data_IF_013255757051
#
_entry.id   IF_013255757051
#
_cell.length_a   1.000
_cell.length_b   1.000
_cell.length_c   1.000
_cell.angle_alpha   90.00
_cell.angle_beta   90.00
_cell.angle_gamma   90.00
#
_symmetry.space_group_name_H-M   'P 1'
#
loop_
_entity.id
_entity.type
_entity.pdbx_description
1 polymer ?
#
# COMPACT_ATOMS: atom_id res chain seq x y z
N UNK A 1 -53.11 29.55 -21.17
CA UNK A 1 -51.87 29.80 -21.47
C UNK A 1 -51.70 30.90 -20.26
N UNK A 2 -50.81 30.45 -19.07
CA UNK A 2 -49.69 30.37 -18.89
C UNK A 2 -48.82 30.75 -19.01
N UNK A 3 -47.58 31.53 -18.61
CA UNK A 3 -47.47 31.19 -17.13
C UNK A 3 -46.78 32.23 -16.49
N UNK A 4 -47.29 33.32 -15.38
CA UNK A 4 -46.62 33.84 -14.34
C UNK A 4 -45.95 33.33 -13.39
N UNK A 5 -44.61 32.85 -13.23
CA UNK A 5 -44.16 32.57 -12.18
C UNK A 5 -42.52 33.30 -11.84
N UNK A 6 -42.55 34.13 -11.38
CA UNK A 6 -41.54 35.17 -11.32
C UNK A 6 -40.34 34.72 -10.20
N UNK A 7 -39.16 34.21 -10.52
CA UNK A 7 -37.77 33.64 -10.10
C UNK A 7 -37.39 34.55 -9.26
N UNK A 8 -38.25 34.66 -7.49
CA UNK A 8 -37.52 35.06 -6.71
C UNK A 8 -36.01 34.27 -6.17
N UNK A 9 -35.34 34.76 -7.23
CA UNK A 9 -33.80 34.52 -6.56
C UNK A 9 -33.45 35.45 -4.60
N UNK A 10 -34.48 34.59 -4.00
CA UNK A 10 -33.86 35.52 -2.70
C UNK A 10 -32.42 34.81 -1.83
N UNK A 11 -31.46 35.39 -2.01
CA UNK A 11 -30.11 35.33 -1.50
C UNK A 11 -30.23 35.27 0.18
N UNK A 12 -30.19 33.64 0.20
CA UNK A 12 -31.21 33.17 1.96
C UNK A 12 -29.89 33.56 2.62
N UNK A 13 -30.01 34.39 3.76
CA UNK A 13 -29.60 35.07 5.27
C UNK A 13 -28.88 33.77 5.59
N UNK A 14 -28.12 34.29 6.39
CA UNK A 14 -26.68 32.65 7.25
C UNK A 14 -27.72 32.26 8.08
N UNK A 15 -28.31 30.64 7.82
CA UNK A 15 -29.54 30.18 8.45
C UNK A 15 -28.99 30.15 10.18
N UNK A 16 -29.33 30.42 10.94
CA UNK A 16 -28.97 30.84 12.65
C UNK A 16 -28.74 28.76 13.13
N UNK A 17 -27.59 29.26 12.99
CA UNK A 17 -26.66 27.92 13.65
C UNK A 17 -28.10 27.13 14.60
N UNK A 18 -28.23 25.61 14.08
CA UNK A 18 -29.29 24.93 15.20
C UNK A 18 -28.70 24.58 16.49
N UNK A 19 -29.18 24.63 17.47
CA UNK A 19 -28.62 24.20 18.73
C UNK A 19 -29.97 23.02 19.41
N UNK A 20 -29.38 21.85 19.38
CA UNK A 20 -30.17 20.70 20.31
C UNK A 20 -30.21 20.52 21.41
N UNK A 21 -30.74 20.41 22.27
CA UNK A 21 -30.80 19.82 23.52
C UNK A 21 -30.29 18.94 23.99
N UNK A 22 -29.79 18.70 24.56
CA UNK A 22 -28.97 17.30 25.12
C UNK A 22 -30.00 15.81 24.89
N UNK A 23 -31.09 15.95 25.59
CA UNK A 23 -32.25 15.15 25.04
C UNK A 23 -32.61 14.92 23.68
N UNK A 24 -32.58 15.73 22.64
CA UNK A 24 -32.56 16.00 21.29
C UNK A 24 -31.27 15.20 20.92
N UNK A 25 -30.11 15.05 21.21
CA UNK A 25 -28.89 14.85 20.69
C UNK A 25 -28.86 13.27 21.26
N UNK A 26 -29.45 13.00 22.77
CA UNK A 26 -29.37 11.60 23.03
C UNK A 26 -30.06 10.53 22.07
N UNK A 27 -31.09 10.81 21.63
CA UNK A 27 -32.33 10.20 21.12
C UNK A 27 -31.83 10.20 19.35
N UNK A 28 -31.40 11.37 18.77
CA UNK A 28 -30.43 10.70 17.64
C UNK A 28 -29.35 10.37 17.35
N UNK A 29 -28.82 9.73 18.78
CA UNK A 29 -27.34 9.42 18.37
C UNK A 29 -27.79 8.04 18.93
N UNK A 30 -29.11 7.57 19.48
CA UNK A 30 -29.84 6.52 19.81
C UNK A 30 -29.99 6.14 18.78
N UNK A 31 -31.15 6.61 17.86
CA UNK A 31 -31.56 6.17 16.68
C UNK A 31 -30.63 5.91 15.25
N UNK A 32 -29.58 6.41 15.66
CA UNK A 32 -28.26 6.97 14.33
C UNK A 32 -27.84 4.87 15.04
N UNK A 33 -27.06 4.90 16.00
CA UNK A 33 -27.05 3.60 16.73
C UNK A 33 -27.59 2.42 16.10
N UNK A 34 -28.65 2.49 16.21
CA UNK A 34 -29.70 1.48 15.54
C UNK A 34 -29.55 1.34 13.46
N UNK A 35 -29.45 2.67 13.06
CA UNK A 35 -29.31 2.39 11.34
C UNK A 35 -28.87 4.29 11.46
N UNK A 36 -27.35 3.94 10.55
CA UNK A 36 -26.60 5.01 10.43
C UNK A 36 -27.00 5.62 9.24
N UNK A 37 -28.83 5.18 8.78
CA UNK A 37 -29.14 5.72 7.50
C UNK A 37 -30.71 6.05 7.69
N UNK A 38 -31.34 7.28 7.41
CA UNK A 38 -32.47 7.22 8.17
C UNK A 38 -33.67 6.90 6.35
N UNK A 39 -34.66 6.00 6.70
CA UNK A 39 -35.09 6.58 5.49
C UNK A 39 -36.22 7.43 5.65
N UNK A 40 -37.10 7.91 4.75
CA UNK A 40 -38.40 8.64 4.59
C UNK A 40 -39.27 8.81 6.20
N UNK A 41 -39.60 7.66 6.00
CA UNK A 41 -40.59 7.37 7.30
C UNK A 41 -40.24 7.09 8.33
N UNK A 42 -38.52 7.04 9.22
CA UNK A 42 -37.90 7.07 10.17
C UNK A 42 -38.09 8.57 10.59
N UNK A 43 -37.54 8.81 9.14
CA UNK A 43 -37.08 10.86 9.30
C UNK A 43 -38.42 11.55 9.86
N UNK A 44 -39.40 11.21 9.63
CA UNK A 44 -40.48 11.98 9.59
C UNK A 44 -40.73 11.76 10.83
N UNK A 45 -40.78 11.00 11.75
CA UNK A 45 -41.47 9.89 12.89
C UNK A 45 -40.63 10.58 14.21
N UNK A 46 -39.07 10.59 13.50
CA UNK A 46 -38.19 11.06 14.39
C UNK A 46 -38.46 12.78 14.45
N UNK A 47 -38.69 13.19 13.48
CA UNK A 47 -38.43 14.62 13.23
C UNK A 47 -39.46 15.15 14.58
N UNK A 48 -40.97 14.46 14.15
CA UNK A 48 -41.94 14.73 15.24
C UNK A 48 -41.76 14.20 16.55
N UNK A 49 -40.96 13.75 16.68
CA UNK A 49 -40.74 13.08 18.72
C UNK A 49 -40.12 13.92 18.77
N UNK A 50 -39.12 14.53 18.11
CA UNK A 50 -38.15 15.82 18.11
C UNK A 50 -38.36 17.34 18.14
N UNK A 51 -39.31 17.56 17.99
CA UNK A 51 -39.77 18.40 17.45
C UNK A 51 -39.40 19.49 16.45
N UNK A 52 -38.12 18.73 15.83
CA UNK A 52 -37.55 19.16 14.67
C UNK A 52 -38.36 19.36 12.96
N UNK A 53 -37.65 20.29 12.85
CA UNK A 53 -38.35 19.89 10.99
C UNK A 53 -37.26 19.01 10.41
N UNK A 54 -38.10 18.12 9.40
CA UNK A 54 -37.29 16.47 8.87
C UNK A 54 -35.45 16.99 8.19
N UNK A 55 -35.98 18.12 7.43
CA UNK A 55 -34.28 18.59 7.03
C UNK A 55 -33.22 18.83 8.28
N UNK A 56 -33.63 18.75 9.29
CA UNK A 56 -32.74 18.95 10.33
C UNK A 56 -31.92 18.36 10.93
N UNK A 57 -33.06 17.16 11.08
CA UNK A 57 -32.69 15.40 11.44
C UNK A 57 -31.93 14.78 10.25
N UNK A 58 -31.94 15.17 8.66
CA UNK A 58 -31.32 14.83 7.65
C UNK A 58 -30.10 15.38 7.58
N UNK A 59 -29.89 16.79 8.20
CA UNK A 59 -28.78 17.22 8.19
C UNK A 59 -27.79 16.99 9.20
N UNK A 60 -28.21 16.51 10.55
CA UNK A 60 -27.80 15.73 11.41
C UNK A 60 -27.11 14.56 11.05
N UNK A 61 -27.83 13.21 10.74
CA UNK A 61 -27.44 12.43 10.11
C UNK A 61 -26.45 12.35 8.94
N UNK A 62 -26.51 13.37 8.14
CA UNK A 62 -25.27 13.52 7.16
C UNK A 62 -23.88 14.37 7.81
N UNK A 63 -24.26 14.90 8.74
CA UNK A 63 -23.25 15.65 9.30
C UNK A 63 -22.28 14.61 10.14
N UNK A 64 -23.02 13.48 11.00
CA UNK A 64 -23.04 12.43 12.21
C UNK A 64 -22.05 11.47 11.16
N UNK A 65 -22.02 11.41 10.14
CA UNK A 65 -21.42 10.79 9.14
C UNK A 65 -20.34 10.90 8.81
N UNK A 66 -20.66 12.03 8.26
CA UNK A 66 -19.30 12.71 7.88
C UNK A 66 -18.61 12.99 8.97
N UNK A 67 -19.12 13.23 10.14
CA UNK A 67 -17.39 13.14 11.40
C UNK A 67 -17.08 11.58 11.49
N UNK A 68 -17.86 10.46 11.29
CA UNK A 68 -17.44 9.32 11.62
C UNK A 68 -16.56 8.97 10.66
N UNK A 69 -17.03 9.53 9.32
CA UNK A 69 -15.88 8.96 8.31
C UNK A 69 -14.46 9.71 8.36
N UNK A 70 -14.24 11.13 9.06
CA UNK A 70 -13.40 11.83 8.83
C UNK A 70 -12.98 11.21 10.65
N UNK A 71 -13.07 11.09 11.25
CA UNK A 71 -12.56 10.45 12.29
C UNK A 71 -12.04 9.24 12.04
N UNK A 72 -12.37 8.44 11.32
CA UNK A 72 -11.95 7.10 10.34
C UNK A 72 -10.60 7.46 9.90
N UNK A 73 -10.68 8.25 8.64
CA UNK A 73 -9.34 8.60 7.60
C UNK A 73 -8.70 9.18 8.96
N UNK A 74 -8.79 9.93 9.57
CA UNK A 74 -7.53 10.01 10.65
C UNK A 74 -7.23 9.13 11.41
N UNK A 75 -7.85 7.88 11.76
CA UNK A 75 -7.24 6.49 12.54
C UNK A 75 -6.21 5.77 11.67
N UNK A 76 -6.90 5.65 10.55
CA UNK A 76 -6.42 5.24 9.24
C UNK A 76 -5.06 5.45 8.96
N UNK A 77 -5.10 7.18 8.73
CA UNK A 77 -3.50 7.68 8.81
C UNK A 77 -2.46 7.18 9.99
N UNK A 78 -2.80 7.63 10.91
CA UNK A 78 -2.26 7.44 11.86
C UNK A 78 -1.44 5.65 12.24
N UNK A 79 -2.59 5.11 11.92
CA UNK A 79 -2.17 3.91 11.41
C UNK A 79 -0.91 3.61 10.66
N UNK A 80 -0.90 4.36 9.46
CA UNK A 80 -0.31 3.90 8.68
C UNK A 80 0.77 4.67 8.43
N UNK A 81 1.19 5.28 8.85
CA UNK A 81 2.46 6.15 9.52
C UNK A 81 2.97 5.58 10.79
N UNK A 82 2.19 5.10 11.41
CA UNK A 82 2.87 4.19 12.39
C UNK A 82 3.80 2.85 11.91
N UNK A 83 2.52 2.32 11.03
CA UNK A 83 3.26 1.07 10.08
C UNK A 83 4.40 1.40 9.07
N UNK A 84 4.81 2.69 8.42
CA UNK A 84 5.50 3.22 7.24
C UNK A 84 6.75 3.29 8.55
N UNK A 85 7.15 4.02 9.54
CA UNK A 85 7.94 4.13 10.58
C UNK A 85 8.75 2.89 10.65
N UNK A 86 7.76 1.81 11.67
CA UNK A 86 8.25 0.54 11.68
C UNK A 86 8.99 -0.19 10.46
N UNK A 87 8.55 0.10 9.28
CA UNK A 87 9.03 -0.65 8.30
C UNK A 87 10.43 0.21 7.68
N UNK A 88 10.54 1.55 7.76
CA UNK A 88 11.41 2.42 7.54
C UNK A 88 12.36 2.28 8.34
N UNK A 89 12.16 1.32 10.09
CA UNK A 89 13.11 1.18 10.96
C UNK A 89 13.80 -0.11 10.51
N UNK A 90 13.31 -1.30 10.08
CA UNK A 90 13.36 -2.34 9.75
C UNK A 90 14.07 -2.64 8.51
N UNK A 91 13.69 -1.82 7.54
CA UNK A 91 14.55 -1.97 6.36
C UNK A 91 16.12 -1.33 7.03
N UNK A 92 16.10 0.08 6.97
CA UNK A 92 16.90 0.26 7.48
C UNK A 92 18.20 -0.62 8.66
N UNK A 93 17.88 -1.16 9.28
CA UNK A 93 18.59 -2.39 10.28
C UNK A 93 18.72 -3.30 9.01
N UNK A 94 18.32 -4.25 8.30
CA UNK A 94 18.63 -4.93 7.23
C UNK A 94 19.58 -4.61 6.51
N UNK A 95 19.37 -3.10 6.27
CA UNK A 95 20.40 -2.66 4.94
C UNK A 95 21.95 -2.25 5.59
N UNK A 96 21.84 -2.14 7.18
CA UNK A 96 23.16 -2.19 7.88
C UNK A 96 24.14 -3.41 7.65
N UNK A 97 23.05 -4.84 8.46
CA UNK A 97 23.09 -6.12 7.97
C UNK A 97 23.88 -6.49 6.92
N UNK A 98 23.10 -5.89 5.79
CA UNK A 98 23.94 -6.81 4.81
C UNK A 98 25.46 -5.55 4.53
N UNK A 99 24.98 -4.60 4.58
CA UNK A 99 27.04 -4.23 4.79
C UNK A 99 27.99 -4.69 5.43
N UNK A 100 27.50 -4.55 6.74
CA UNK A 100 28.51 -5.61 7.49
C UNK A 100 28.24 -6.70 7.19
N UNK A 101 27.69 -7.36 6.44
CA UNK A 101 28.32 -8.96 6.03
C UNK A 101 28.91 -8.97 4.67
N UNK A 102 28.93 -7.77 4.00
CA UNK A 102 29.13 -7.41 2.74
C UNK A 102 31.00 -7.19 3.08
N UNK A 103 30.81 -6.33 3.82
CA UNK A 103 32.46 -5.51 4.31
C UNK A 103 33.22 -6.49 5.22
N UNK A 104 32.36 -7.76 5.98
CA UNK A 104 33.30 -9.22 6.12
C UNK A 104 33.56 -9.91 5.30
N UNK A 105 33.01 -9.92 4.15
CA UNK A 105 32.78 -10.92 2.87
C UNK A 105 34.17 -10.37 1.90
N UNK A 106 34.63 -9.56 2.29
CA UNK A 106 36.04 -8.88 1.42
C UNK A 106 37.50 -9.45 1.73
N UNK A 107 37.58 -10.76 1.17
CA UNK A 107 39.02 -11.24 1.07
C UNK A 107 38.93 -12.72 0.53
N UNK A 108 39.56 -12.49 -0.21
CA UNK A 108 40.06 -14.08 -1.29
C UNK A 108 40.54 -15.06 -0.20
N UNK A 109 40.46 -15.98 0.12
CA UNK A 109 41.33 -16.73 0.95
C UNK A 109 42.93 -16.91 0.29
N UNK A 110 43.81 -15.68 0.81
CA UNK A 110 45.14 -15.56 0.40
C UNK A 110 45.51 -16.84 1.78
N UNK A 111 45.84 -17.68 0.92
CA UNK A 111 46.46 -18.87 1.76
C UNK A 111 47.74 -18.32 1.56
N UNK A 112 48.82 -18.21 2.77
CA UNK A 112 49.46 -17.42 2.97
C UNK A 112 50.80 -18.53 3.22
N UNK A 113 51.57 -18.96 2.53
CA UNK A 113 52.36 -20.11 2.24
C UNK A 113 53.11 -19.81 4.00
N UNK A 114 53.98 -20.91 4.23
CA UNK A 114 54.44 -21.02 5.38
C UNK A 114 55.87 -20.66 4.77
N UNK A 115 56.51 -20.56 3.68
CA UNK A 115 58.02 -20.85 3.31
C UNK A 115 58.58 -19.82 2.45
N UNK A 116 57.64 -19.29 1.96
CA UNK A 116 58.30 -17.79 0.86
C UNK A 116 57.83 -16.21 0.87
N UNK A 117 56.37 -16.73 1.96
CA UNK A 117 56.05 -14.62 1.72
C UNK A 117 55.32 -14.26 0.59
N UNK A 118 54.82 -14.76 -0.02
CA UNK A 118 54.74 -14.64 -1.53
C UNK A 118 52.64 -15.30 -1.60
N UNK A 119 51.88 -14.29 -2.36
CA UNK A 119 50.23 -14.28 -2.25
C UNK A 119 50.35 -15.05 -3.79
N UNK A 120 50.02 -16.58 -3.41
CA UNK A 120 49.47 -17.52 -4.42
C UNK A 120 47.98 -17.21 -4.48
N UNK A 121 47.73 -16.76 -6.24
CA UNK A 121 46.09 -16.48 -6.32
C UNK A 121 45.39 -18.01 -6.48
N UNK A 122 44.31 -17.93 -5.64
CA UNK A 122 43.50 -18.74 -4.83
C UNK A 122 42.60 -19.14 -6.27
N UNK A 123 42.94 -20.12 -6.63
CA UNK A 123 42.52 -20.87 -7.96
C UNK A 123 40.43 -20.67 -7.33
N UNK A 124 39.82 -19.73 -8.16
CA UNK A 124 38.70 -19.47 -7.68
C UNK A 124 38.16 -20.14 -8.63
N UNK A 125 37.15 -21.54 -8.10
CA UNK A 125 36.03 -22.08 -8.73
C UNK A 125 34.73 -20.94 -8.96
N UNK A 126 34.89 -21.00 -10.18
CA UNK A 126 33.78 -19.82 -10.24
C UNK A 126 32.36 -20.44 -10.65
N UNK A 127 31.55 -20.60 -10.17
CA UNK A 127 29.86 -21.01 -10.01
C UNK A 127 29.22 -20.18 -11.02
N UNK A 128 28.59 -20.82 -12.76
CA UNK A 128 28.11 -20.14 -13.55
C UNK A 128 26.41 -20.44 -12.90
N UNK A 129 26.09 -18.70 -12.28
CA UNK A 129 24.65 -18.67 -12.09
C UNK A 129 23.17 -19.23 -12.99
N UNK A 130 24.12 -19.90 -14.22
CA UNK A 130 22.56 -20.33 -15.32
C UNK A 130 22.95 -21.72 -14.97
N UNK A 131 23.55 -22.54 -14.49
CA UNK A 131 23.98 -23.81 -15.06
C UNK A 131 24.86 -24.87 -13.59
N UNK A 132 24.84 -24.23 -12.75
CA UNK A 132 24.93 -24.41 -11.59
C UNK A 132 26.86 -25.08 -11.70
N UNK A 133 27.31 -25.13 -12.54
CA UNK A 133 28.84 -25.66 -12.86
C UNK A 133 29.67 -25.41 -12.26
N UNK A 134 30.73 -26.32 -11.71
CA UNK A 134 32.06 -25.14 -11.18
C UNK A 134 32.93 -25.79 -12.57
N UNK A 135 33.71 -24.59 -12.50
CA UNK A 135 35.13 -24.57 -13.62
C UNK A 135 35.99 -24.23 -12.81
N UNK A 136 37.45 -24.84 -12.85
CA UNK A 136 38.47 -24.96 -12.74
C UNK A 136 39.53 -24.17 -13.90
N UNK A 137 39.64 -23.04 -14.05
CA UNK A 137 40.38 -22.89 -14.92
C UNK A 137 42.02 -22.74 -14.75
N UNK A 138 42.46 -23.84 -14.63
CA UNK A 138 44.13 -23.92 -14.63
C UNK A 138 44.65 -24.03 -15.96
N UNK A 139 45.41 -22.79 -16.25
CA UNK A 139 46.19 -22.75 -17.87
C UNK A 139 47.23 -23.56 -18.19
N UNK A 140 46.97 -24.49 -18.60
CA UNK A 140 47.26 -25.57 -19.37
C UNK A 140 47.84 -24.73 -21.01
N UNK A 141 49.40 -25.05 -21.86
CA UNK A 141 48.89 -24.84 -22.89
C UNK A 141 49.84 -26.36 -23.20
N UNK A 142 48.96 -26.49 -24.34
CA UNK A 142 49.32 -27.64 -24.90
C UNK A 142 47.87 -28.03 -25.97
N UNK A 143 47.10 -28.11 -27.30
CA UNK A 143 46.39 -28.49 -28.17
C UNK A 143 46.78 -30.09 -28.26
N UNK A 144 44.73 -31.05 -27.25
CA UNK A 144 44.85 -31.90 -28.30
C UNK A 144 43.28 -32.17 -28.46
N UNK A 145 43.06 -31.89 -29.32
CA UNK A 145 41.59 -32.34 -30.23
C UNK A 145 41.04 -33.79 -29.48
N UNK A 146 39.91 -33.72 -28.61
CA UNK A 146 39.43 -34.71 -28.87
C UNK A 146 37.81 -34.58 -29.12
N UNK A 147 37.08 -35.33 -29.77
CA UNK A 147 35.51 -34.84 -30.34
C UNK A 147 34.54 -35.58 -29.61
N UNK A 148 33.36 -34.99 -30.05
CA UNK A 148 31.76 -35.63 -29.89
C UNK A 148 31.83 -36.32 -28.81
N UNK A 149 30.78 -35.59 -27.72
CA UNK A 149 29.06 -36.39 -28.47
C UNK A 149 28.01 -35.64 -27.92
N UNK A 150 26.94 -35.54 -28.72
CA UNK A 150 25.28 -35.05 -28.30
C UNK A 150 24.82 -36.02 -27.91
N UNK A 151 23.83 -35.57 -26.57
CA UNK A 151 22.52 -35.88 -26.16
C UNK A 151 21.72 -35.06 -25.70
N UNK A 152 20.85 -34.69 -26.46
CA UNK A 152 19.67 -33.99 -26.31
C UNK A 152 18.87 -34.92 -25.37
N UNK A 153 18.12 -34.19 -24.54
CA UNK A 153 16.60 -34.97 -23.96
C UNK A 153 16.03 -33.55 -23.36
N UNK A 154 15.00 -33.07 -24.31
CA UNK A 154 14.04 -32.27 -23.67
C UNK A 154 13.45 -32.71 -22.84
N UNK A 155 12.81 -31.99 -21.43
CA UNK A 155 11.97 -32.25 -20.76
C UNK A 155 11.22 -30.91 -20.03
N UNK A 156 10.30 -30.30 -20.20
CA UNK A 156 9.45 -29.99 -19.48
C UNK A 156 9.86 -28.39 -18.70
N UNK A 157 9.13 -27.31 -19.05
CA UNK A 157 8.76 -25.80 -17.98
C UNK A 157 7.58 -26.15 -17.37
N UNK A 158 7.20 -26.12 -16.20
CA UNK A 158 6.40 -25.19 -15.28
C UNK A 158 6.35 -23.97 -15.27
N UNK A 159 5.61 -23.12 -16.05
CA UNK A 159 5.87 -21.99 -15.75
C UNK A 159 4.55 -21.51 -14.57
N UNK A 160 4.56 -20.75 -13.56
CA UNK A 160 3.64 -20.53 -12.23
C UNK A 160 3.70 -18.53 -12.68
N UNK A 161 2.69 -18.65 -13.10
CA UNK A 161 2.53 -17.09 -13.58
C UNK A 161 1.98 -16.78 -12.52
N UNK A 162 2.53 -15.83 -11.59
CA UNK A 162 1.72 -14.89 -10.63
C UNK A 162 1.31 -13.33 -11.38
N UNK A 163 0.36 -13.48 -11.84
CA UNK A 163 0.01 -11.98 -12.64
C UNK A 163 -0.91 -11.04 -11.38
N UNK A 164 0.11 -9.71 -11.12
CA UNK A 164 -0.28 -8.77 -10.59
C UNK A 164 -1.18 -8.36 -11.29
N UNK A 165 -2.38 -7.49 -10.96
CA UNK A 165 -3.02 -6.38 -11.64
C UNK A 165 -2.34 -5.22 -11.38
N UNK A 166 -2.30 -4.34 -12.56
CA UNK A 166 -1.64 -3.08 -12.57
C UNK A 166 -2.80 -1.75 -12.81
N UNK A 167 -2.00 -1.39 -11.71
CA UNK A 167 -3.30 -0.25 -10.99
C UNK A 167 -3.37 1.21 -12.39
N UNK A 168 -4.09 0.99 -13.53
CA UNK A 168 -4.56 2.00 -14.41
C UNK A 168 -4.79 3.43 -13.55
N UNK A 169 -4.12 3.79 -13.75
CA UNK A 169 -4.05 5.58 -13.18
C UNK A 169 -4.71 6.62 -13.69
N UNK A 170 -6.07 6.78 -13.80
CA UNK A 170 -7.04 7.51 -14.78
C UNK A 170 -6.73 8.93 -14.12
N UNK A 171 -5.26 9.49 -14.94
CA UNK A 171 -5.82 11.16 -14.91
C UNK A 171 -6.87 11.98 -15.56
N UNK A 172 -7.69 12.15 -14.57
CA UNK A 172 -9.07 13.33 -15.19
C UNK A 172 -8.07 14.46 -15.38
N UNK A 173 -7.95 15.00 -16.69
CA UNK A 173 -7.59 16.37 -17.35
C UNK A 173 -8.73 16.90 -16.66
N UNK A 174 -8.74 18.23 -16.36
CA UNK A 174 -9.24 19.38 -15.98
C UNK A 174 -8.75 20.51 -16.62
N UNK A 175 -9.96 21.28 -17.92
CA UNK A 175 -9.72 22.17 -18.30
C UNK A 175 -10.26 23.19 -17.30
N UNK A 176 -9.82 24.76 -17.38
CA UNK A 176 -10.08 25.75 -17.07
C UNK A 176 -9.09 26.71 -16.09
#
# INVERSE_FOLDING_TARGET
MEDEEESSNGGVPPRKKLRLTKEQSRLLEESFRQNHTLNPRQKEALAMELKLRPRQVEVWFQNRRARSKLKQTEMECEYLKRWFGSLTEQNRRLQREVEELRAMKVGPPTVLSPHSCEPLPASTLTMCPRCERVTTTATDKGPTQITAAISTTAATALSSKVGTPALQSRSSSAAC
#
